data_IF_058957471817
#
_entry.id   IF_058957471817
#
_cell.length_a   1.000
_cell.length_b   1.000
_cell.length_c   1.000
_cell.angle_alpha   90.00
_cell.angle_beta   90.00
_cell.angle_gamma   90.00
#
_symmetry.space_group_name_H-M   'P 1'
#
loop_
_entity.id
_entity.type
_entity.pdbx_description
1 polymer ?
#
# COMPACT_ATOMS: atom_id res chain seq x y z
N UNK A 1 -27.65 8.31 -34.36
CA UNK A 1 -26.73 8.43 -34.02
C UNK A 1 -26.16 9.15 -32.12
N UNK A 2 -25.82 8.09 -31.45
CA UNK A 2 -26.11 8.05 -29.84
C UNK A 2 -24.66 8.88 -29.50
N UNK A 3 -25.22 9.99 -28.81
CA UNK A 3 -23.59 11.03 -28.65
C UNK A 3 -23.38 10.29 -27.52
N UNK A 4 -22.08 10.58 -27.47
CA UNK A 4 -20.77 10.22 -26.47
C UNK A 4 -20.92 10.68 -25.42
N UNK A 5 -21.98 11.20 -25.12
CA UNK A 5 -22.19 11.63 -23.48
C UNK A 5 -23.22 11.16 -22.87
N UNK A 6 -24.03 10.16 -23.20
CA UNK A 6 -24.59 9.36 -22.67
C UNK A 6 -24.08 8.00 -21.58
N UNK A 7 -22.47 7.93 -21.43
CA UNK A 7 -21.98 6.61 -21.47
C UNK A 7 -20.65 7.35 -20.05
N UNK A 8 -20.99 8.83 -19.38
CA UNK A 8 -20.21 9.30 -18.41
C UNK A 8 -20.84 9.24 -16.75
N UNK A 9 -22.29 8.80 -17.01
CA UNK A 9 -22.47 9.08 -15.33
C UNK A 9 -23.53 8.07 -15.01
N UNK A 10 -22.67 6.60 -14.93
CA UNK A 10 -23.29 5.61 -13.99
C UNK A 10 -21.61 5.15 -13.09
N UNK A 11 -20.75 6.21 -13.06
CA UNK A 11 -19.82 5.63 -11.90
C UNK A 11 -20.43 5.75 -10.62
N UNK A 12 -21.42 4.95 -10.08
CA UNK A 12 -21.89 5.05 -9.02
C UNK A 12 -20.06 5.38 -8.08
N UNK A 13 -19.89 6.30 -7.11
CA UNK A 13 -18.94 6.00 -6.65
C UNK A 13 -19.24 5.07 -5.89
N UNK A 14 -18.37 3.90 -6.12
CA UNK A 14 -17.70 2.66 -5.43
C UNK A 14 -17.50 3.44 -3.68
N UNK A 15 -18.48 3.15 -2.67
CA UNK A 15 -18.19 3.55 -1.52
C UNK A 15 -17.59 2.90 -1.03
N UNK A 16 -15.72 3.46 -0.68
CA UNK A 16 -14.64 3.15 -0.37
C UNK A 16 -15.19 3.06 1.14
N UNK A 17 -15.17 1.73 1.55
CA UNK A 17 -15.30 1.44 2.94
C UNK A 17 -14.00 1.46 3.41
N UNK A 18 -13.17 2.48 3.88
CA UNK A 18 -12.16 2.19 4.81
C UNK A 18 -12.49 1.97 6.02
N UNK A 19 -11.65 0.72 6.14
CA UNK A 19 -11.39 -0.41 7.86
C UNK A 19 -11.64 1.01 8.64
N UNK A 20 -11.01 2.12 9.04
CA UNK A 20 -11.53 3.45 9.57
C UNK A 20 -10.76 4.89 8.80
N UNK A 21 -11.46 5.54 9.38
CA UNK A 21 -10.76 7.22 8.70
C UNK A 21 -10.73 8.18 10.28
N UNK A 22 -9.45 8.74 9.60
CA UNK A 22 -9.03 9.80 10.71
C UNK A 22 -9.60 10.90 10.29
N UNK A 23 -10.91 11.20 10.54
CA UNK A 23 -11.98 12.63 10.59
C UNK A 23 -11.16 14.03 10.93
N UNK A 24 -10.51 14.00 11.97
CA UNK A 24 -9.89 14.80 12.85
C UNK A 24 -8.58 14.74 13.60
N UNK A 25 -7.21 15.56 14.14
CA UNK A 25 -6.18 15.07 14.13
C UNK A 25 -5.96 16.49 14.75
N UNK A 26 -5.69 16.87 15.76
CA UNK A 26 -5.19 17.62 16.68
C UNK A 26 -3.97 17.52 17.63
N UNK A 27 -2.97 17.93 18.13
CA UNK A 27 -2.19 17.59 19.04
C UNK A 27 -2.98 17.37 20.46
N UNK A 28 -2.84 15.72 21.14
CA UNK A 28 -4.01 15.83 22.47
C UNK A 28 -5.30 15.00 22.38
N UNK A 29 -5.97 15.31 20.80
CA UNK A 29 -7.28 14.99 20.58
C UNK A 29 -7.06 14.29 19.16
N UNK A 30 -7.50 13.10 18.63
CA UNK A 30 -7.96 12.09 17.69
C UNK A 30 -9.58 11.97 17.94
N UNK A 31 -10.20 12.41 16.38
CA UNK A 31 -11.12 11.80 16.00
C UNK A 31 -11.22 10.62 14.79
N UNK A 32 -11.70 9.56 14.46
CA UNK A 32 -11.79 8.30 14.08
C UNK A 32 -13.52 7.96 13.66
N UNK A 33 -13.50 7.45 12.69
CA UNK A 33 -14.64 6.88 12.35
C UNK A 33 -14.63 5.28 12.00
N UNK A 34 -15.47 4.89 12.38
CA UNK A 34 -15.45 3.53 12.32
C UNK A 34 -16.42 2.47 11.74
N UNK A 35 -16.97 2.48 10.46
CA UNK A 35 -17.99 1.87 10.10
C UNK A 35 -18.90 0.83 9.92
N UNK A 36 -17.71 -0.12 10.47
CA UNK A 36 -18.31 -1.54 10.94
C UNK A 36 -19.45 -1.39 12.23
N UNK A 37 -18.60 -0.52 13.28
CA UNK A 37 -18.58 -0.17 14.38
C UNK A 37 -20.19 -0.18 15.14
N UNK A 38 -20.87 0.63 14.07
CA UNK A 38 -22.53 0.70 13.83
C UNK A 38 -23.00 -0.92 13.91
N UNK A 39 -22.36 -1.55 13.15
CA UNK A 39 -23.17 -2.93 12.96
C UNK A 39 -23.10 -4.32 13.63
N UNK A 40 -22.04 -3.42 15.07
CA UNK A 40 -21.47 -4.47 15.50
C UNK A 40 -21.52 -3.89 17.32
N UNK A 41 -22.48 -3.83 17.77
CA UNK A 41 -22.63 -3.09 19.47
C UNK A 41 -21.88 -3.73 20.38
N UNK A 42 -22.04 -5.10 20.07
CA UNK A 42 -20.78 -5.93 21.07
C UNK A 42 -19.40 -5.80 20.97
N UNK A 43 -19.16 -4.84 20.32
CA UNK A 43 -17.39 -4.42 20.08
C UNK A 43 -17.20 -3.08 20.64
N UNK A 44 -18.15 -2.34 20.95
CA UNK A 44 -17.97 -1.20 21.54
C UNK A 44 -17.06 -1.21 22.82
N UNK A 45 -17.29 -1.99 23.80
CA UNK A 45 -17.16 -2.00 25.07
C UNK A 45 -15.49 -2.30 24.72
N UNK A 46 -14.95 -3.79 24.36
CA UNK A 46 -13.91 -4.20 23.59
C UNK A 46 -12.97 -3.06 22.85
N UNK A 47 -13.13 -2.77 22.07
CA UNK A 47 -13.19 -1.37 21.36
C UNK A 47 -12.08 -0.27 21.96
N UNK A 48 -13.33 0.57 23.13
CA UNK A 48 -13.06 1.30 24.07
C UNK A 48 -11.80 1.20 25.69
N UNK A 49 -11.94 -0.29 26.04
CA UNK A 49 -11.21 -0.83 26.88
C UNK A 49 -10.05 -0.74 25.95
N UNK A 50 -9.88 -1.52 24.96
CA UNK A 50 -8.38 -1.79 24.24
C UNK A 50 -7.89 -0.17 24.27
N UNK A 51 -8.60 0.85 23.75
CA UNK A 51 -7.60 2.08 23.61
C UNK A 51 -7.53 2.92 24.98
N UNK A 52 -8.42 2.45 25.90
CA UNK A 52 -8.10 3.01 27.32
C UNK A 52 -7.21 2.42 27.81
N UNK A 53 -6.51 1.04 28.13
CA UNK A 53 -5.50 0.52 28.06
C UNK A 53 -4.41 1.27 27.49
N UNK A 54 -4.35 2.01 26.63
CA UNK A 54 -3.00 2.73 26.43
C UNK A 54 -2.57 3.46 27.41
N UNK A 55 -0.87 3.83 27.96
CA UNK A 55 -0.98 4.51 29.24
C UNK A 55 -0.73 6.05 28.64
N UNK A 56 -1.11 6.22 27.55
CA UNK A 56 -0.76 7.77 26.90
C UNK A 56 -2.25 8.30 26.72
N UNK A 57 -3.47 7.37 27.09
CA UNK A 57 -4.79 8.01 26.44
C UNK A 57 -5.21 8.48 27.88
N UNK A 58 -5.97 9.68 27.86
CA UNK A 58 -6.62 10.28 28.94
C UNK A 58 -8.44 9.61 28.95
N UNK A 59 -8.63 9.88 27.38
CA UNK A 59 -10.34 9.81 27.64
C UNK A 59 -10.63 9.28 26.40
N UNK A 60 -11.62 7.87 25.88
CA UNK A 60 -12.15 7.70 25.06
C UNK A 60 -13.69 8.20 24.82
N UNK A 61 -14.52 8.77 24.08
CA UNK A 61 -15.44 8.75 23.58
C UNK A 61 -16.30 8.00 22.11
N UNK A 62 -17.41 7.15 22.32
CA UNK A 62 -17.52 6.49 21.72
C UNK A 62 -18.90 7.29 20.63
N UNK A 63 -19.67 7.76 19.91
CA UNK A 63 -20.64 8.49 19.21
C UNK A 63 -21.29 7.59 18.41
N UNK A 64 -22.46 6.94 18.92
CA UNK A 64 -23.02 5.88 17.71
C UNK A 64 -23.57 6.70 16.62
N UNK A 65 -24.09 8.10 17.20
CA UNK A 65 -25.23 8.67 16.07
C UNK A 65 -23.70 9.04 14.90
N UNK A 66 -22.73 9.39 14.89
CA UNK A 66 -21.47 9.51 13.76
C UNK A 66 -20.67 8.04 13.82
N UNK A 67 -20.56 7.53 13.98
CA UNK A 67 -20.29 6.24 14.05
C UNK A 67 -18.15 6.41 14.12
N UNK A 68 -18.34 7.74 15.39
CA UNK A 68 -16.82 7.78 15.16
C UNK A 68 -16.60 7.60 16.98
N UNK A 69 -15.15 7.61 17.16
CA UNK A 69 -14.68 7.58 18.27
C UNK A 69 -13.81 8.97 18.17
N UNK A 70 -14.13 9.79 19.76
CA UNK A 70 -13.22 11.31 20.07
C UNK A 70 -11.88 10.38 21.06
N UNK A 71 -10.91 10.40 20.81
CA UNK A 71 -9.77 9.73 21.91
C UNK A 71 -9.02 11.20 22.25
N UNK A 72 -8.97 11.25 23.23
CA UNK A 72 -8.14 12.44 24.32
C UNK A 72 -6.70 11.70 24.65
N UNK A 73 -5.77 12.16 24.49
CA UNK A 73 -4.39 11.56 24.64
C UNK A 73 -3.47 12.52 24.68
N UNK A 74 -2.34 12.15 25.34
CA UNK A 74 -1.00 13.10 26.37
C UNK A 74 -0.09 13.07 24.76
N UNK A 75 -0.25 14.16 24.35
CA UNK A 75 0.76 14.49 22.87
C UNK A 75 2.58 14.38 23.06
N UNK A 76 2.57 14.68 24.39
CA UNK A 76 4.10 14.61 25.23
C UNK A 76 4.62 13.23 24.96
N UNK A 77 3.63 12.41 24.93
CA UNK A 77 4.11 10.69 25.51
C UNK A 77 4.42 9.96 24.31
N UNK A 78 3.31 10.59 23.07
CA UNK A 78 3.04 9.54 21.65
C UNK A 78 3.33 10.67 20.56
N UNK A 79 3.99 10.54 19.71
CA UNK A 79 3.91 11.24 18.30
C UNK A 79 2.36 10.75 17.25
N UNK A 80 1.57 11.78 16.67
CA UNK A 80 0.20 11.33 16.16
C UNK A 80 0.45 9.79 15.09
N UNK A 81 1.90 10.18 14.69
CA UNK A 81 1.74 9.03 13.48
C UNK A 81 2.22 7.38 14.26
N UNK A 82 2.62 7.24 15.62
CA UNK A 82 2.88 5.84 16.15
C UNK A 82 1.65 5.58 17.13
N UNK A 83 0.81 6.87 17.20
CA UNK A 83 -0.95 6.53 17.56
C UNK A 83 -1.32 5.98 16.98
N UNK A 84 -1.44 6.45 15.51
CA UNK A 84 -2.28 5.98 14.07
C UNK A 84 -1.77 4.77 14.27
N UNK A 85 -0.43 3.93 14.58
CA UNK A 85 0.30 2.75 14.04
C UNK A 85 -0.49 1.91 15.19
N UNK A 86 -0.55 2.49 16.99
CA UNK A 86 -1.04 1.69 17.78
C UNK A 86 -2.81 1.15 17.92
N UNK A 87 -3.28 2.46 16.82
CA UNK A 87 -4.94 2.21 17.03
C UNK A 87 -4.86 1.67 15.71
N UNK A 88 -4.09 0.95 14.59
CA UNK A 88 -5.03 0.69 13.42
C UNK A 88 -4.23 -1.29 13.94
N UNK A 89 -3.38 -1.29 14.84
CA UNK A 89 -3.51 -2.59 15.07
C UNK A 89 -4.49 -3.09 16.19
N UNK A 90 -5.19 -2.19 16.99
CA UNK A 90 -5.95 -2.49 17.75
C UNK A 90 -7.41 -2.26 16.98
N UNK A 91 -7.35 -1.79 15.91
CA UNK A 91 -9.18 -2.09 15.13
C UNK A 91 -8.29 -3.35 14.45
N UNK A 92 -7.68 -3.66 13.59
CA UNK A 92 -7.19 -4.39 12.67
C UNK A 92 -7.46 -5.88 13.60
N UNK A 93 -6.74 -6.12 14.99
CA UNK A 93 -7.48 -7.54 15.59
C UNK A 93 -9.06 -7.49 15.95
N UNK A 94 -9.70 -6.34 15.92
CA UNK A 94 -11.26 -6.21 16.52
C UNK A 94 -11.98 -5.86 15.21
N UNK A 95 -11.63 -6.24 14.41
CA UNK A 95 -12.37 -5.97 12.89
C UNK A 95 -13.34 -7.52 12.54
N UNK A 96 -14.16 -7.45 12.48
CA UNK A 96 -15.24 -8.87 12.34
C UNK A 96 -14.74 -9.41 10.82
N UNK A 97 -13.99 -10.36 10.74
CA UNK A 97 -13.60 -11.00 9.45
C UNK A 97 -14.57 -10.99 8.34
N UNK A 98 -16.07 -10.43 8.45
CA UNK A 98 -16.92 -10.30 7.14
C UNK A 98 -16.39 -9.02 6.19
N UNK A 99 -15.98 -8.06 7.45
CA UNK A 99 -15.82 -6.53 6.86
C UNK A 99 -14.30 -6.69 6.30
N UNK A 100 -13.17 -7.49 7.02
CA UNK A 100 -11.79 -7.66 6.32
C UNK A 100 -11.83 -8.14 5.33
N UNK A 101 -13.13 -9.13 4.99
CA UNK A 101 -13.15 -9.82 3.46
C UNK A 101 -13.81 -8.88 2.69
N UNK A 102 -14.35 -8.09 3.15
CA UNK A 102 -15.35 -7.47 1.98
C UNK A 102 -14.08 -6.12 1.50
N UNK A 103 -13.17 -5.45 2.70
CA UNK A 103 -11.89 -4.56 2.72
C UNK A 103 -11.26 -5.15 1.62
N UNK A 104 -10.50 -6.49 1.96
CA UNK A 104 -9.51 -7.44 0.50
C UNK A 104 -10.23 -7.40 -0.22
N UNK A 105 -11.33 -7.52 -0.52
CA UNK A 105 -12.31 -8.03 -2.43
C UNK A 105 -11.80 -6.97 -2.77
N UNK A 106 -12.53 -5.49 -1.85
CA UNK A 106 -12.66 -4.50 -2.71
C UNK A 106 -10.61 -3.73 -3.16
N UNK A 107 -9.78 -3.95 -2.13
CA UNK A 107 -8.28 -3.88 -2.44
C UNK A 107 -7.86 -4.76 -4.24
N UNK A 108 -8.28 -5.79 -4.20
CA UNK A 108 -8.14 -6.87 -4.90
C UNK A 108 -8.62 -6.20 -6.03
N UNK A 109 -9.87 -5.98 -6.33
CA UNK A 109 -10.60 -5.21 -6.90
C UNK A 109 -10.07 -4.10 -7.63
N UNK A 110 -9.71 -3.60 -6.66
CA UNK A 110 -8.75 -1.88 -7.35
C UNK A 110 -7.36 -2.23 -7.75
N UNK A 111 -6.70 -2.95 -7.54
CA UNK A 111 -5.51 -3.69 -7.71
C UNK A 111 -5.69 -4.36 -9.38
N UNK A 112 -6.70 -5.11 -9.79
CA UNK A 112 -7.20 -5.53 -11.04
C UNK A 112 -7.61 -4.54 -11.89
N UNK A 113 -8.32 -3.22 -11.37
CA UNK A 113 -8.12 -2.40 -12.27
C UNK A 113 -7.41 -1.35 -12.71
N UNK A 114 -6.36 -1.08 -11.78
CA UNK A 114 -5.44 -0.24 -11.61
C UNK A 114 -4.24 -1.08 -12.65
N UNK A 115 -4.11 -2.27 -12.99
CA UNK A 115 -3.53 -3.82 -13.72
C UNK A 115 -3.98 -3.14 -15.24
N UNK A 116 -5.24 -3.58 -15.32
CA UNK A 116 -6.10 -3.54 -16.34
C UNK A 116 -6.48 -2.15 -17.00
N UNK A 117 -6.05 -0.86 -16.31
CA UNK A 117 -6.07 -0.06 -16.94
C UNK A 117 -4.44 0.45 -17.81
N UNK A 118 -4.51 0.24 -18.66
CA UNK A 118 -3.18 -0.07 -19.92
C UNK A 118 -1.97 1.18 -19.68
N UNK A 119 -3.11 2.51 -19.24
CA UNK A 119 -2.01 3.24 -19.18
C UNK A 119 -0.84 3.17 -18.48
N UNK A 120 -0.65 2.72 -17.09
CA UNK A 120 0.11 3.25 -15.92
C UNK A 120 1.19 1.91 -16.13
N UNK A 121 0.85 0.24 -16.90
CA UNK A 121 1.18 -0.66 -17.64
C UNK A 121 1.93 0.29 -18.86
N UNK A 122 1.42 0.80 -19.40
CA UNK A 122 1.57 1.14 -21.02
C UNK A 122 3.01 2.38 -20.28
N UNK A 123 2.93 3.32 -19.68
CA UNK A 123 3.73 4.43 -19.14
C UNK A 123 4.88 3.37 -18.26
N UNK A 124 4.79 2.77 -17.54
CA UNK A 124 6.02 1.82 -17.19
C UNK A 124 6.90 0.81 -18.23
N UNK A 125 5.96 0.53 -19.44
CA UNK A 125 6.33 -0.09 -20.20
C UNK A 125 6.97 0.54 -21.48
N UNK A 126 6.37 2.10 -21.75
CA UNK A 126 7.49 2.89 -22.19
C UNK A 126 8.48 3.57 -21.65
N UNK A 127 8.89 3.69 -20.62
CA UNK A 127 9.60 4.28 -19.19
C UNK A 127 10.64 3.19 -19.22
N UNK A 128 10.04 2.08 -19.59
CA UNK A 128 11.03 0.54 -19.48
C UNK A 128 11.94 0.61 -20.75
N UNK A 129 10.84 0.76 -21.92
CA UNK A 129 11.29 0.10 -23.09
C UNK A 129 12.15 1.43 -23.58
N UNK A 130 12.16 2.94 -23.16
CA UNK A 130 13.23 4.27 -23.52
C UNK A 130 14.49 3.91 -22.93
N UNK A 131 14.46 3.59 -21.84
CA UNK A 131 15.77 2.97 -20.38
C UNK A 131 15.97 1.70 -20.89
N UNK A 132 15.66 1.04 -21.30
CA UNK A 132 15.93 -0.67 -21.74
C UNK A 132 17.17 -0.58 -21.17
N UNK A 133 17.98 -0.23 -22.20
CA UNK A 133 19.55 -0.12 -22.28
C UNK A 133 20.28 0.22 -20.77
N UNK A 134 20.05 1.46 -20.42
CA UNK A 134 20.61 1.97 -19.64
C UNK A 134 20.15 1.02 -18.11
N UNK A 135 19.40 0.61 -17.91
CA UNK A 135 18.72 -0.04 -17.03
C UNK A 135 19.27 -1.56 -16.80
N UNK A 136 19.43 -2.41 -17.53
CA UNK A 136 20.24 -3.55 -17.99
C UNK A 136 21.80 -3.38 -18.37
N UNK A 137 22.11 -2.68 -18.22
CA UNK A 137 23.43 -2.00 -18.14
C UNK A 137 24.13 -1.87 -17.00
N UNK A 138 23.43 -0.88 -16.20
CA UNK A 138 23.80 -0.69 -15.06
C UNK A 138 23.08 -2.26 -13.93
N UNK A 139 22.35 -3.01 -14.34
CA UNK A 139 22.16 -3.88 -13.26
C UNK A 139 23.40 -5.17 -13.53
N UNK A 140 23.18 -5.20 -15.27
CA UNK A 140 24.34 -6.18 -15.33
C UNK A 140 26.08 -6.03 -14.76
N UNK A 141 26.03 -4.89 -15.01
CA UNK A 141 27.65 -4.13 -14.37
C UNK A 141 27.51 -4.69 -12.82
N UNK A 142 26.88 -3.80 -12.27
CA UNK A 142 26.66 -4.13 -10.49
C UNK A 142 26.32 -5.55 -10.02
N UNK A 143 25.91 -6.35 -11.04
CA UNK A 143 25.44 -7.88 -10.27
C UNK A 143 26.78 -8.31 -10.86
N UNK A 144 27.23 -8.20 -12.22
CA UNK A 144 28.82 -8.46 -11.75
C UNK A 144 29.63 -8.49 -11.14
N UNK A 145 30.08 -7.05 -10.78
CA UNK A 145 30.92 -6.31 -9.20
C UNK A 145 30.92 -7.39 -7.81
N UNK A 146 29.58 -7.41 -8.20
CA UNK A 146 29.07 -7.34 -7.06
C UNK A 146 29.85 -9.37 -6.78
N UNK A 147 28.69 -9.89 -7.56
CA UNK A 147 29.46 -11.30 -7.89
C UNK A 147 30.29 -12.05 -7.79
N UNK A 148 31.43 -10.89 -8.63
CA UNK A 148 32.87 -10.88 -8.49
C UNK A 148 33.78 -10.98 -6.82
N UNK A 149 33.22 -10.13 -6.23
CA UNK A 149 33.69 -9.58 -4.98
C UNK A 149 32.99 -10.73 -3.77
N UNK A 150 31.79 -11.72 -4.41
CA UNK A 150 30.83 -12.52 -3.44
C UNK A 150 32.00 -13.87 -4.07
N UNK A 151 32.30 -14.35 -5.05
CA UNK A 151 32.43 -15.93 -5.81
C UNK A 151 34.14 -16.15 -4.38
N UNK A 152 34.97 -15.34 -3.87
CA UNK A 152 35.49 -15.78 -3.07
C UNK A 152 35.45 -15.99 -1.46
N UNK A 153 34.35 -15.53 -1.36
CA UNK A 153 34.03 -15.56 0.12
C UNK A 153 32.69 -16.69 0.02
N UNK A 154 33.21 -17.95 0.99
CA UNK A 154 32.81 -19.38 1.32
C UNK A 154 31.34 -19.13 1.68
N UNK A 155 30.73 -18.35 2.02
CA UNK A 155 29.54 -17.68 3.00
C UNK A 155 28.30 -17.76 1.92
N UNK A 156 28.71 -16.99 0.73
CA UNK A 156 27.38 -16.66 -0.37
C UNK A 156 27.72 -17.17 -1.83
N UNK A 157 26.92 -17.90 -2.54
CA UNK A 157 27.34 -18.20 -3.67
C UNK A 157 27.40 -16.81 -4.71
N UNK A 158 27.76 -16.42 -5.21
CA UNK A 158 28.43 -15.39 -6.20
C UNK A 158 28.11 -15.84 -7.34
N UNK A 159 28.23 -17.31 -7.82
CA UNK A 159 27.91 -17.66 -9.20
C UNK A 159 26.62 -17.31 -10.04
N UNK A 160 25.50 -17.23 -8.87
CA UNK A 160 24.08 -17.38 -9.28
C UNK A 160 24.00 -15.28 -9.76
N UNK A 161 24.74 -14.00 -9.45
CA UNK A 161 25.02 -13.07 -9.76
C UNK A 161 25.99 -13.12 -10.98
N UNK A 162 26.75 -13.43 -11.27
CA UNK A 162 27.70 -13.81 -12.45
C UNK A 162 26.71 -13.88 -13.34
N UNK A 163 25.83 -15.13 -13.48
CA UNK A 163 25.03 -15.63 -14.50
C UNK A 163 24.14 -14.43 -14.32
N UNK A 164 23.31 -14.01 -13.46
CA UNK A 164 22.24 -13.04 -14.17
C UNK A 164 23.37 -11.95 -14.97
N UNK A 165 24.01 -10.93 -14.33
CA UNK A 165 25.16 -9.75 -14.75
C UNK A 165 25.20 -10.08 -16.52
N UNK A 166 25.99 -11.27 -16.69
CA UNK A 166 26.19 -11.69 -17.88
C UNK A 166 25.27 -11.67 -18.93
N UNK A 167 24.26 -12.35 -18.48
CA UNK A 167 22.69 -12.76 -19.45
C UNK A 167 21.79 -11.13 -19.91
N UNK A 168 21.86 -10.43 -18.25
CA UNK A 168 21.65 -8.73 -19.01
C UNK A 168 22.70 -8.41 -19.45
N UNK A 169 23.81 -8.09 -19.71
CA UNK A 169 24.56 -7.51 -20.73
C UNK A 169 24.35 -8.06 -21.82
N UNK A 170 24.74 -9.22 -22.47
CA UNK A 170 24.13 -9.85 -23.28
C UNK A 170 23.23 -9.26 -24.15
N UNK A 171 21.65 -9.09 -22.92
CA UNK A 171 20.67 -8.38 -23.61
C UNK A 171 20.74 -6.73 -24.08
N UNK A 172 21.25 -6.34 -23.11
CA UNK A 172 22.03 -5.20 -23.65
C UNK A 172 22.32 -4.87 -25.01
N UNK A 173 23.60 -5.62 -25.28
CA UNK A 173 23.97 -5.65 -26.68
C UNK A 173 23.31 -6.08 -27.87
N UNK A 174 22.51 -7.47 -27.72
CA UNK A 174 21.13 -7.70 -28.86
C UNK A 174 20.35 -6.56 -29.20
N UNK A 175 19.96 -5.48 -27.78
CA UNK A 175 19.14 -4.44 -28.30
C UNK A 175 19.79 -3.46 -28.89
N UNK A 176 21.35 -3.66 -28.87
CA UNK A 176 21.76 -2.39 -29.48
C UNK A 176 22.28 -3.09 -31.32
N UNK A 177 21.93 -3.91 -31.60
CA UNK A 177 22.19 -4.60 -32.57
C UNK A 177 21.23 -4.87 -33.27
N UNK A 178 19.70 -4.33 -33.17
CA UNK A 178 18.89 -4.60 -33.95
C UNK A 178 18.67 -3.59 -35.13
N UNK A 179 18.65 -3.45 -36.12
CA UNK A 179 18.77 -2.64 -36.83
C UNK A 179 17.63 -1.51 -37.38
N UNK A 180 17.38 -0.19 -37.44
CA UNK A 180 16.53 0.41 -37.28
C UNK A 180 16.15 0.23 -38.67
N UNK A 181 14.98 -0.80 -38.99
CA UNK A 181 14.26 -0.74 -40.45
C UNK A 181 13.84 0.83 -40.34
N UNK A 182 14.34 1.84 -41.53
CA UNK A 182 13.84 2.60 -41.81
C UNK A 182 12.74 2.48 -43.04
#
# INVERSE_FOLDING_TARGET
MITVEQLSNSTEPFSEIPLWEVIHEIPGRMRVRLLWLQEYPSLHEPVETAIKNLDFVDEVRLSLINNSIIIHYNSDKISPQLFRIKLFKIFASLTPTSWLSAYLENLEKRKLILDNNTDFTAFLTDSWNQNKQQILSGIGTASLVIGGILVPLPLVPGWPLLLLGSYCLKLATEAENSPTTT
#
